data_IF_920768175113
#
_entry.id   IF_920768175113
#
_cell.length_a   1.000
_cell.length_b   1.000
_cell.length_c   1.000
_cell.angle_alpha   90.00
_cell.angle_beta   90.00
_cell.angle_gamma   90.00
#
_symmetry.space_group_name_H-M   'P 1'
#
loop_
_entity.id
_entity.type
_entity.pdbx_description
1 polymer ?
#
# COMPACT_ATOMS: atom_id res chain seq x y z
N UNK A 1 8.56 9.22 11.23
CA UNK A 1 8.80 10.54 10.95
C UNK A 1 10.34 10.40 11.42
N UNK A 2 11.16 9.45 11.75
CA UNK A 2 12.38 9.49 12.36
C UNK A 2 13.64 10.37 11.30
N UNK A 3 13.68 10.43 10.34
CA UNK A 3 14.33 9.98 8.94
C UNK A 3 14.67 11.19 8.26
N UNK A 4 13.54 12.45 8.60
CA UNK A 4 13.32 13.97 8.56
C UNK A 4 13.68 14.49 9.93
N UNK A 5 13.71 14.26 10.92
CA UNK A 5 14.26 14.34 12.09
C UNK A 5 15.36 14.23 12.28
N UNK A 6 16.18 13.02 12.12
CA UNK A 6 17.68 13.20 11.62
C UNK A 6 18.33 14.09 10.54
N UNK A 7 17.95 14.30 9.41
CA UNK A 7 18.06 15.74 8.86
C UNK A 7 18.53 16.67 9.26
N UNK A 8 17.27 16.87 9.85
CA UNK A 8 16.93 18.42 10.75
C UNK A 8 17.88 18.41 11.57
N UNK A 9 18.75 17.61 12.68
CA UNK A 9 19.41 18.25 13.29
C UNK A 9 20.92 17.52 12.55
N UNK A 10 21.12 17.12 11.49
CA UNK A 10 22.05 17.22 10.75
C UNK A 10 22.02 18.54 9.93
N UNK A 11 21.38 19.96 9.71
CA UNK A 11 21.53 21.02 9.27
C UNK A 11 20.83 20.49 7.81
N UNK A 12 19.93 19.64 7.54
CA UNK A 12 19.09 19.32 6.37
C UNK A 12 19.75 18.47 5.28
N UNK A 13 20.75 17.57 6.06
CA UNK A 13 21.31 17.00 4.94
C UNK A 13 21.43 15.70 4.92
N UNK A 14 21.25 15.16 4.26
CA UNK A 14 21.12 13.52 3.81
C UNK A 14 22.09 13.22 2.02
N UNK A 15 22.50 11.86 2.36
CA UNK A 15 22.95 11.12 1.09
C UNK A 15 21.70 10.39 0.39
N UNK A 16 21.88 10.23 -0.84
CA UNK A 16 21.08 9.55 -1.42
C UNK A 16 20.87 8.01 -0.98
N UNK A 17 21.94 7.44 -0.32
CA UNK A 17 21.78 6.30 0.62
C UNK A 17 21.31 6.17 2.12
N UNK A 18 21.42 7.01 2.29
CA UNK A 18 20.67 7.64 3.90
C UNK A 18 18.72 7.50 3.41
N UNK A 19 18.65 8.10 1.88
CA UNK A 19 17.16 8.53 1.25
C UNK A 19 16.75 6.88 1.50
N UNK A 20 17.49 6.21 0.53
CA UNK A 20 16.97 4.71 0.05
C UNK A 20 16.78 3.79 1.25
N UNK A 21 17.73 3.91 2.29
CA UNK A 21 17.76 3.14 3.72
C UNK A 21 16.38 3.17 4.14
N UNK A 22 16.02 4.69 4.04
CA UNK A 22 14.76 4.92 4.58
C UNK A 22 13.62 4.84 4.30
N UNK A 23 13.48 5.06 2.70
CA UNK A 23 12.87 4.17 1.53
C UNK A 23 12.35 3.08 1.81
N UNK A 24 13.89 2.08 1.52
CA UNK A 24 13.08 0.69 2.11
C UNK A 24 12.13 0.35 3.43
N UNK A 25 13.38 0.99 4.23
CA UNK A 25 12.38 0.32 5.55
C UNK A 25 10.52 1.24 5.67
N UNK A 26 10.75 2.29 5.23
CA UNK A 26 9.14 2.91 4.88
C UNK A 26 8.24 2.17 4.37
N UNK A 27 8.89 1.45 3.09
CA UNK A 27 7.99 0.65 2.50
C UNK A 27 7.97 -0.49 3.11
N UNK A 28 8.75 -1.25 3.94
CA UNK A 28 8.77 -2.48 4.34
C UNK A 28 7.49 -2.71 5.70
N UNK A 29 7.45 -1.07 6.66
CA UNK A 29 6.58 -0.88 7.37
C UNK A 29 5.28 -0.60 7.18
N UNK A 30 5.10 -0.31 5.76
CA UNK A 30 4.06 0.06 4.97
C UNK A 30 3.34 -1.50 4.62
N UNK A 31 3.89 -1.87 3.93
CA UNK A 31 3.80 -3.54 3.19
C UNK A 31 2.92 -4.41 4.75
N UNK A 32 3.99 -3.69 5.82
CA UNK A 32 3.85 -5.07 7.14
C UNK A 32 2.82 -4.83 7.57
N UNK A 33 2.21 -3.29 7.45
CA UNK A 33 0.94 -2.38 8.20
C UNK A 33 -0.19 -2.86 7.53
N UNK A 34 -0.35 -2.73 6.30
CA UNK A 34 -1.54 -3.35 5.25
C UNK A 34 -1.63 -5.07 5.20
N UNK A 35 -0.43 -5.56 5.42
CA UNK A 35 -0.88 -7.21 5.51
C UNK A 35 -1.57 -7.32 7.29
N UNK A 36 -1.35 -6.48 8.11
CA UNK A 36 -1.94 -6.65 9.12
C UNK A 36 -3.59 -6.18 9.09
N UNK A 37 -3.53 -5.38 8.95
CA UNK A 37 -5.10 -4.73 8.57
C UNK A 37 -5.74 -6.00 7.11
N UNK A 38 -5.35 -6.50 6.41
CA UNK A 38 -5.85 -7.22 5.87
C UNK A 38 -6.25 -8.61 6.79
N UNK A 39 -5.32 -9.02 7.36
CA UNK A 39 -5.49 -10.20 8.03
C UNK A 39 -6.23 -10.08 9.14
N UNK A 40 -6.80 -8.91 9.78
CA UNK A 40 -7.87 -8.40 10.41
C UNK A 40 -9.22 -8.84 9.99
N UNK A 41 -9.38 -7.76 9.13
CA UNK A 41 -10.75 -7.85 7.92
C UNK A 41 -10.73 -9.02 7.38
N UNK A 42 -9.62 -10.43 7.31
CA UNK A 42 -10.32 -11.46 6.70
C UNK A 42 -10.84 -12.56 7.92
N UNK A 43 -10.66 -11.92 9.00
CA UNK A 43 -10.92 -12.88 10.58
C UNK A 43 -12.22 -12.51 10.59
N UNK A 44 -13.12 -11.38 10.26
CA UNK A 44 -14.27 -11.06 10.33
C UNK A 44 -14.92 -11.49 9.47
N UNK A 45 -16.29 -11.81 9.73
CA UNK A 45 -17.48 -12.22 8.70
C UNK A 45 -18.52 -11.69 8.13
N UNK A 46 -18.06 -10.22 8.78
CA UNK A 46 -19.15 -9.27 8.38
C UNK A 46 -19.08 -8.30 7.57
N UNK A 47 -17.63 -8.81 6.46
CA UNK A 47 -16.88 -7.84 4.98
C UNK A 47 -16.97 -8.54 4.13
N UNK A 48 -17.93 -8.29 3.04
CA UNK A 48 -17.79 -8.50 1.92
C UNK A 48 -16.39 -8.01 0.85
N UNK A 49 -16.25 -9.36 -0.12
CA UNK A 49 -14.35 -8.67 -0.38
C UNK A 49 -14.80 -8.49 -1.63
N UNK A 50 -14.28 -7.00 -1.86
CA UNK A 50 -14.39 -6.77 -3.63
C UNK A 50 -12.91 -6.89 -4.48
N UNK A 51 -12.86 -6.89 -5.63
CA UNK A 51 -11.59 -7.53 -6.13
C UNK A 51 -10.90 -5.81 -6.80
N UNK A 52 -10.47 -5.30 -6.05
CA UNK A 52 -10.02 -4.08 -6.26
C UNK A 52 -8.84 -3.55 -7.84
N UNK A 53 -9.04 -4.82 -8.59
CA UNK A 53 -8.18 -4.32 -9.64
C UNK A 53 -9.21 -4.28 -10.74
N UNK A 54 -10.46 -4.67 -10.41
CA UNK A 54 -11.71 -3.82 -11.55
C UNK A 54 -11.90 -2.74 -11.53
N UNK A 55 -12.41 -1.86 -12.14
CA UNK A 55 -12.38 -0.47 -12.82
C UNK A 55 -13.15 -0.01 -11.88
N UNK A 56 -12.98 1.10 -11.29
CA UNK A 56 -13.83 1.99 -10.24
C UNK A 56 -14.68 1.72 -10.23
N UNK A 57 -15.29 2.27 -11.67
CA UNK A 57 -17.06 2.70 -11.81
C UNK A 57 -17.52 0.86 -11.51
N UNK A 58 -17.38 0.57 -12.02
CA UNK A 58 -18.05 -1.05 -11.45
C UNK A 58 -18.17 -1.73 -10.18
N UNK A 59 -16.53 -1.24 -9.34
CA UNK A 59 -16.84 -1.11 -8.23
C UNK A 59 -18.59 -0.49 -7.11
N UNK A 60 -17.89 1.01 -7.83
CA UNK A 60 -18.81 1.83 -7.28
C UNK A 60 -20.13 1.31 -7.17
N UNK A 61 -20.60 0.91 -8.09
CA UNK A 61 -22.16 1.22 -9.11
C UNK A 61 -22.58 -0.41 -8.60
N UNK A 62 -22.10 -0.84 -7.98
CA UNK A 62 -21.65 -1.88 -7.04
C UNK A 62 -22.03 -1.82 -5.83
N UNK A 63 -21.58 -0.84 -5.32
CA UNK A 63 -21.81 -0.61 -3.69
C UNK A 63 -22.83 0.68 -3.48
N UNK A 64 -23.06 1.09 -4.34
CA UNK A 64 -24.04 2.26 -4.45
C UNK A 64 -25.48 1.41 -4.17
N UNK A 65 -25.87 0.29 -5.54
CA UNK A 65 -26.81 -0.89 -5.61
C UNK A 65 -27.08 -1.47 -4.31
N UNK A 66 -25.88 -1.83 -3.71
CA UNK A 66 -26.18 -2.41 -2.09
C UNK A 66 -26.47 -1.99 -1.29
N UNK A 67 -26.17 -0.49 -1.58
CA UNK A 67 -26.57 0.09 -0.27
C UNK A 67 -28.11 0.85 -0.50
N UNK A 68 -28.63 0.45 -1.60
CA UNK A 68 -30.11 0.92 -1.86
C UNK A 68 -30.95 -0.21 -1.95
N UNK A 69 -30.19 -1.39 -1.72
CA UNK A 69 -31.25 -2.54 -1.87
C UNK A 69 -31.35 -2.99 -0.28
N UNK A 70 -32.32 -2.67 0.28
CA UNK A 70 -32.77 -2.86 1.62
C UNK A 70 -33.50 -4.16 1.80
N UNK A 71 -33.13 -5.24 1.10
CA UNK A 71 -33.40 -6.85 0.86
C UNK A 71 -32.77 -7.59 1.85
N UNK A 72 -31.78 -6.98 2.52
CA UNK A 72 -30.79 -7.57 3.60
C UNK A 72 -29.47 -8.72 3.23
N UNK A 73 -29.97 -9.39 1.92
CA UNK A 73 -29.12 -10.15 1.38
C UNK A 73 -28.09 -9.75 0.49
N UNK A 74 -27.22 -9.33 0.56
CA UNK A 74 -26.11 -8.97 -0.20
C UNK A 74 -24.82 -9.93 -1.08
N UNK A 75 -24.96 -10.23 -2.28
CA UNK A 75 -24.31 -11.29 -2.91
C UNK A 75 -23.59 -10.64 -3.64
N UNK A 76 -21.99 -10.99 -3.64
CA UNK A 76 -21.00 -10.08 -4.36
C UNK A 76 -20.78 -10.75 -6.22
N UNK A 77 -21.28 -9.99 -6.72
CA UNK A 77 -20.86 -10.94 -8.48
C UNK A 77 -19.43 -11.48 -8.35
N UNK A 78 -19.37 -12.85 -8.55
CA UNK A 78 -18.52 -13.28 -8.59
C UNK A 78 -17.11 -12.82 -9.66
N UNK A 79 -17.42 -11.83 -10.43
CA UNK A 79 -16.51 -10.66 -11.46
C UNK A 79 -15.78 -9.56 -10.30
N UNK A 80 -16.83 -9.68 -9.76
CA UNK A 80 -16.20 -8.57 -8.65
C UNK A 80 -15.67 -8.91 -7.10
N UNK A 81 -15.94 -10.38 -7.15
CA UNK A 81 -15.61 -11.32 -5.71
C UNK A 81 -14.09 -11.22 -5.59
N UNK A 82 -13.46 -10.90 -4.49
CA UNK A 82 -12.19 -11.30 -4.22
C UNK A 82 -12.50 -12.45 -3.37
N UNK A 83 -11.28 -13.19 -3.50
CA UNK A 83 -11.26 -14.68 -2.77
C UNK A 83 -10.48 -14.39 -1.45
N UNK A 84 -11.50 -15.01 -0.59
CA UNK A 84 -11.45 -14.59 1.31
C UNK A 84 -9.92 -14.90 1.71
N UNK A 85 -10.01 -16.18 0.84
CA UNK A 85 -8.80 -17.19 1.46
C UNK A 85 -7.86 -17.75 0.28
N UNK A 86 -6.75 -17.12 0.45
CA UNK A 86 -5.56 -17.62 -0.11
C UNK A 86 -5.59 -18.90 0.22
N UNK A 87 -5.99 -20.10 -0.15
CA UNK A 87 -5.70 -20.96 0.52
C UNK A 87 -5.01 -21.89 -0.20
N UNK A 88 -4.34 -21.63 -1.65
CA UNK A 88 -3.25 -22.01 -1.83
C UNK A 88 -1.76 -21.40 -1.73
N UNK A 89 -1.05 -22.50 -1.03
CA UNK A 89 -0.01 -21.93 -0.84
C UNK A 89 1.13 -20.97 -1.89
N UNK A 90 0.62 -21.21 -2.99
CA UNK A 90 1.28 -20.47 -4.19
C UNK A 90 0.98 -19.03 -4.66
N UNK A 91 -0.65 -18.94 -3.30
CA UNK A 91 -1.26 -17.20 -3.91
C UNK A 91 -0.27 -16.72 -2.94
N UNK A 92 -0.14 -16.99 -1.37
CA UNK A 92 0.60 -16.95 -0.05
C UNK A 92 2.20 -16.61 -0.73
N UNK A 93 2.46 -17.83 -1.57
CA UNK A 93 4.09 -17.45 -1.72
C UNK A 93 4.21 -16.15 -2.61
N UNK A 94 3.13 -15.94 -3.81
CA UNK A 94 3.22 -14.78 -4.88
C UNK A 94 3.46 -13.48 -3.81
N UNK A 95 2.66 -13.23 -2.63
CA UNK A 95 2.44 -11.91 -1.90
C UNK A 95 3.73 -12.18 -1.29
N UNK A 96 4.28 -12.97 -0.61
CA UNK A 96 5.19 -12.77 0.05
C UNK A 96 7.10 -12.55 -1.06
N UNK A 97 6.81 -13.21 -2.03
CA UNK A 97 7.76 -12.61 -3.08
C UNK A 97 7.75 -11.99 -3.78
N UNK A 98 6.20 -10.81 -3.75
CA UNK A 98 6.26 -9.55 -4.24
C UNK A 98 7.02 -8.41 -4.08
N UNK A 99 8.36 -7.86 -4.92
CA UNK A 99 9.07 -6.23 -4.60
C UNK A 99 8.27 -5.83 -5.21
N UNK A 100 7.57 -4.59 -4.45
CA UNK A 100 7.78 -3.28 -5.49
C UNK A 100 8.81 -3.11 -6.13
N UNK A 101 8.69 -2.56 -7.41
CA UNK A 101 9.95 -1.59 -8.35
C UNK A 101 9.58 -0.49 -8.20
N UNK A 102 10.88 -0.02 -7.76
CA UNK A 102 11.03 1.45 -7.62
C UNK A 102 11.06 2.04 -9.08
N UNK A 103 10.43 2.95 -9.51
CA UNK A 103 10.67 3.45 -10.85
C UNK A 103 10.79 4.83 -10.83
N UNK A 104 11.08 5.54 -9.63
CA UNK A 104 11.30 7.19 -9.34
C UNK A 104 12.61 7.40 -8.99
N UNK A 105 13.30 6.39 -8.24
CA UNK A 105 14.08 6.52 -7.50
C UNK A 105 15.56 4.97 -8.25
N UNK A 106 15.87 5.29 -9.45
CA UNK A 106 16.45 3.74 -10.13
C UNK A 106 18.05 4.74 -10.17
N UNK A 107 18.60 5.54 -10.17
CA UNK A 107 19.92 6.30 -10.13
C UNK A 107 19.73 7.32 -9.05
N UNK A 108 21.34 7.31 -8.65
CA UNK A 108 21.63 8.82 -7.22
C UNK A 108 21.32 9.82 -7.84
N UNK A 109 21.01 9.95 -9.17
CA UNK A 109 20.67 11.71 -9.91
C UNK A 109 19.11 11.76 -9.36
N UNK A 110 18.42 11.04 -9.55
CA UNK A 110 16.96 10.93 -9.27
C UNK A 110 16.61 11.28 -7.82
N UNK A 111 17.60 11.03 -6.90
CA UNK A 111 17.19 11.62 -5.45
C UNK A 111 17.68 13.01 -5.33
N UNK A 112 18.08 13.82 -6.57
CA UNK A 112 18.83 15.21 -6.25
C UNK A 112 17.24 16.34 -5.52
N UNK A 113 15.97 16.18 -6.52
CA UNK A 113 15.20 16.36 -6.30
C UNK A 113 14.82 16.96 -4.68
N UNK A 114 14.70 16.00 -4.04
CA UNK A 114 14.01 15.15 -2.92
C UNK A 114 15.32 15.61 -2.17
N UNK A 115 16.60 15.57 -2.30
CA UNK A 115 18.06 15.72 -1.22
C UNK A 115 17.75 17.67 -0.95
N UNK A 116 17.22 18.27 -2.45
CA UNK A 116 17.49 19.55 -2.26
C UNK A 116 16.14 19.70 -1.50
N UNK A 117 15.49 19.53 -1.50
CA UNK A 117 14.06 19.46 -0.61
C UNK A 117 13.93 19.51 0.99
N UNK A 118 14.58 18.30 1.10
CA UNK A 118 15.28 18.17 2.59
C UNK A 118 16.17 18.80 3.06
N UNK A 119 16.97 19.56 2.46
CA UNK A 119 17.60 20.67 2.57
C UNK A 119 17.33 22.06 3.15
N UNK A 120 16.33 22.55 1.59
CA UNK A 120 15.19 23.58 2.14
C UNK A 120 14.40 23.47 2.86
N UNK A 121 14.11 22.62 3.33
CA UNK A 121 13.09 22.71 4.42
C UNK A 121 13.05 22.38 6.26
N UNK A 122 14.41 21.34 5.73
CA UNK A 122 14.99 20.25 7.02
C UNK A 122 16.52 21.43 7.95
N UNK A 123 17.06 22.24 6.59
CA UNK A 123 18.09 22.65 7.13
C UNK A 123 18.18 24.07 7.73
#
# INVERSE_FOLDING_TARGET
>A
MGYLLSCRHQGGRSSSQEFYDFLSEFQKVSRNFAKRQLTWFRNESIYHWLNASRPLEEVLDFIIDAYHNQTGNLVVPKALQMEKNLSRRKDIFELKSYRTQNRHFVSREDCSDILDWIKTTQG
#
